data_IF_946174124228
#
_entry.id   IF_946174124228
#
_cell.length_a   1.000
_cell.length_b   1.000
_cell.length_c   1.000
_cell.angle_alpha   90.00
_cell.angle_beta   90.00
_cell.angle_gamma   90.00
#
_symmetry.space_group_name_H-M   'P 1'
#
loop_
_entity.id
_entity.type
_entity.pdbx_description
1 polymer ?
#
# COMPACT_ATOMS: atom_id res chain seq x y z
N UNK A 1 10.81 3.42 -23.30
CA UNK A 1 11.44 4.99 -22.37
C UNK A 1 10.18 5.01 -21.28
N UNK A 2 10.46 5.47 -19.88
CA UNK A 2 10.07 5.66 -18.40
C UNK A 2 10.32 6.88 -18.74
N UNK A 3 9.04 7.67 -19.28
CA UNK A 3 9.11 9.14 -18.92
C UNK A 3 9.29 9.53 -17.30
N UNK A 4 10.00 10.26 -16.83
CA UNK A 4 9.99 10.39 -15.54
C UNK A 4 8.39 11.28 -14.97
N UNK A 5 8.44 10.46 -13.80
CA UNK A 5 7.56 11.44 -13.09
C UNK A 5 7.78 13.14 -13.20
N UNK A 6 6.99 13.68 -12.89
CA UNK A 6 7.14 15.19 -12.82
C UNK A 6 7.70 15.13 -11.50
N UNK A 7 8.07 16.59 -10.89
CA UNK A 7 9.03 16.98 -9.85
C UNK A 7 8.21 16.95 -8.39
N UNK A 8 6.50 17.44 -8.65
CA UNK A 8 5.53 17.18 -8.04
C UNK A 8 5.15 16.51 -7.55
N UNK A 9 5.42 15.26 -8.22
CA UNK A 9 4.53 13.99 -7.64
C UNK A 9 5.00 12.93 -7.21
N UNK A 10 6.47 14.04 -5.64
CA UNK A 10 7.38 13.22 -5.06
C UNK A 10 6.38 12.94 -3.74
N UNK A 11 7.04 12.49 -2.87
CA UNK A 11 6.16 11.96 -1.58
C UNK A 11 7.66 12.50 -0.04
N UNK A 12 6.75 12.77 1.05
CA UNK A 12 7.84 13.11 2.30
C UNK A 12 7.48 11.92 2.61
N UNK A 13 8.80 11.00 2.82
CA UNK A 13 8.84 9.66 3.92
C UNK A 13 8.70 10.62 5.66
N UNK A 14 8.14 10.09 6.59
CA UNK A 14 7.73 10.16 7.81
C UNK A 14 9.24 8.97 7.95
N UNK A 15 9.00 9.33 9.58
CA UNK A 15 10.19 8.54 10.20
C UNK A 15 9.97 6.57 10.40
N UNK A 16 10.94 6.50 9.68
CA UNK A 16 10.52 4.58 9.82
C UNK A 16 9.78 3.89 10.94
N UNK A 17 9.92 4.43 11.68
CA UNK A 17 9.86 3.74 13.29
C UNK A 17 8.57 4.13 13.45
N UNK A 18 7.57 5.06 13.22
CA UNK A 18 6.21 4.88 13.04
C UNK A 18 5.18 4.01 11.76
N UNK A 19 5.89 3.62 11.06
CA UNK A 19 5.11 2.98 10.10
C UNK A 19 5.22 0.93 10.97
N UNK A 20 6.46 0.90 11.29
CA UNK A 20 6.69 -0.57 11.99
C UNK A 20 5.69 -0.92 12.40
N UNK A 21 4.90 -0.35 13.54
CA UNK A 21 3.75 -0.58 14.54
C UNK A 21 2.54 -1.47 13.71
N UNK A 22 2.26 -1.06 12.22
CA UNK A 22 1.25 -1.01 11.51
C UNK A 22 2.02 -2.62 10.54
N UNK A 23 3.11 -1.82 10.51
CA UNK A 23 3.65 -3.09 9.81
C UNK A 23 3.70 -4.60 10.17
N UNK A 24 3.78 -4.62 11.54
CA UNK A 24 4.35 -6.08 12.56
C UNK A 24 2.89 -6.58 12.56
N UNK A 25 1.76 -5.35 12.41
CA UNK A 25 0.36 -6.00 13.01
C UNK A 25 -0.47 -6.81 11.90
N UNK A 26 0.04 -6.05 10.69
CA UNK A 26 -0.23 -7.13 9.17
C UNK A 26 0.50 -8.54 9.05
N UNK A 27 2.06 -8.54 9.21
CA UNK A 27 2.50 -9.46 8.94
C UNK A 27 1.97 -10.56 10.00
N UNK A 28 2.18 -10.02 11.61
CA UNK A 28 1.65 -11.03 12.59
C UNK A 28 0.05 -12.12 12.52
N UNK A 29 -0.35 -11.08 11.79
CA UNK A 29 -1.80 -11.52 11.76
C UNK A 29 -2.25 -12.16 10.43
N UNK A 30 -1.34 -12.04 9.25
CA UNK A 30 -1.64 -12.70 8.24
C UNK A 30 -2.62 -11.68 7.52
N UNK A 31 -2.88 -10.13 7.61
CA UNK A 31 -3.87 -9.18 7.02
C UNK A 31 -3.31 -8.92 5.57
N UNK A 32 -3.99 -8.60 4.39
CA UNK A 32 -4.18 -7.85 3.60
C UNK A 32 -4.65 -6.74 3.34
N UNK A 33 -4.23 -5.52 3.24
CA UNK A 33 -4.24 -4.19 2.87
C UNK A 33 -3.95 -3.92 1.38
N UNK A 34 -5.21 -3.09 0.79
CA UNK A 34 -5.15 -2.18 -0.38
C UNK A 34 -3.69 -1.41 -0.46
N UNK A 35 -3.38 -0.77 0.86
CA UNK A 35 -2.27 0.25 1.04
C UNK A 35 -0.81 -0.79 0.21
N UNK A 36 -0.77 -2.03 0.30
CA UNK A 36 0.27 -2.49 -0.09
C UNK A 36 -0.13 -3.05 -1.11
N UNK A 37 -1.29 -4.18 -1.49
CA UNK A 37 -1.75 -4.76 -2.61
C UNK A 37 -1.51 -3.88 -3.65
N UNK A 38 -2.37 -2.78 -3.94
CA UNK A 38 -1.90 -1.62 -4.75
C UNK A 38 -0.87 -0.46 -4.78
N UNK A 39 -0.14 -0.71 -4.03
CA UNK A 39 0.74 0.11 -4.36
C UNK A 39 0.95 1.53 -3.99
N UNK A 40 0.13 1.94 -2.97
CA UNK A 40 -0.73 2.87 -2.64
C UNK A 40 0.93 3.86 -2.25
N UNK A 41 1.16 5.23 -3.07
CA UNK A 41 2.16 6.03 -2.42
C UNK A 41 2.04 5.94 -1.13
N UNK A 42 0.76 6.46 -0.84
CA UNK A 42 0.43 7.25 0.47
C UNK A 42 1.00 6.15 1.96
N UNK A 43 0.93 5.15 1.79
CA UNK A 43 1.04 4.01 2.79
C UNK A 43 2.20 4.75 3.79
N UNK A 44 3.39 5.63 3.40
CA UNK A 44 3.95 5.73 4.84
C UNK A 44 3.78 6.75 5.51
N UNK A 45 2.28 7.72 4.99
CA UNK A 45 1.62 9.01 6.01
C UNK A 45 0.76 8.03 6.20
N UNK A 46 -0.12 7.63 5.88
CA UNK A 46 -1.40 7.07 6.49
C UNK A 46 -1.03 6.25 8.17
N UNK A 47 0.19 5.30 7.68
CA UNK A 47 0.26 3.71 8.68
C UNK A 47 1.04 4.70 9.62
N UNK A 48 1.77 5.92 9.93
CA UNK A 48 2.42 6.87 10.82
C UNK A 48 1.44 7.05 11.74
N UNK A 49 0.12 7.72 10.98
CA UNK A 49 -1.23 8.28 11.82
C UNK A 49 -1.90 6.79 12.08
N UNK A 50 -1.31 5.89 11.88
CA UNK A 50 -2.28 4.31 12.61
C UNK A 50 -3.73 3.88 11.68
N UNK A 51 -3.27 4.44 10.60
CA UNK A 51 -4.57 4.23 9.33
C UNK A 51 -4.14 3.28 8.68
N UNK A 52 -5.18 2.57 8.59
CA UNK A 52 -4.86 1.13 6.95
C UNK A 52 -6.23 1.07 6.72
N UNK A 53 -6.39 0.28 5.47
CA UNK A 53 -7.44 -0.36 4.61
C UNK A 53 -7.41 -1.83 4.52
N UNK A 54 -8.21 -2.16 4.76
CA UNK A 54 -8.62 -3.71 5.40
C UNK A 54 -8.30 -4.20 3.51
N UNK A 55 -8.25 -5.54 3.02
CA UNK A 55 -8.65 -6.19 2.40
C UNK A 55 -9.14 -7.72 2.68
N UNK A 56 -10.29 -8.40 2.82
CA UNK A 56 -10.69 -9.31 3.73
C UNK A 56 -10.98 -10.60 2.67
N UNK A 57 -10.86 -10.45 1.61
CA UNK A 57 -10.88 -11.81 0.54
C UNK A 57 -9.65 -12.35 -0.13
N UNK A 58 -8.72 -11.38 0.46
CA UNK A 58 -7.02 -11.82 0.22
C UNK A 58 -6.20 -10.80 -0.43
N UNK A 59 -5.67 -11.21 -1.48
CA UNK A 59 -4.64 -10.12 -1.72
C UNK A 59 -5.17 -10.40 -3.76
N UNK A 60 -5.27 -11.26 -3.93
CA UNK A 60 -5.52 -11.86 -5.13
C UNK A 60 -7.43 -11.33 -6.02
N UNK A 61 -7.30 -10.96 -6.53
CA UNK A 61 -8.74 -10.55 -7.86
C UNK A 61 -9.14 -10.76 -8.71
N UNK A 62 -10.29 -11.89 -9.07
CA UNK A 62 -10.68 -12.25 -10.44
C UNK A 62 -11.29 -11.46 -11.70
N UNK A 63 -11.04 -10.13 -10.98
CA UNK A 63 -11.04 -8.96 -12.19
C UNK A 63 -9.61 -8.46 -12.39
N UNK A 64 -9.94 -8.12 -14.11
CA UNK A 64 -8.77 -7.38 -14.15
C UNK A 64 -8.79 -6.05 -14.50
N UNK A 65 -9.41 -5.29 -13.64
CA UNK A 65 -9.52 -3.65 -14.10
C UNK A 65 -8.11 -2.91 -14.67
N UNK A 66 -7.79 -2.72 -15.88
CA UNK A 66 -6.61 -2.19 -16.21
C UNK A 66 -5.74 -1.03 -16.23
N UNK A 67 -6.72 -0.56 -14.44
CA UNK A 67 -5.55 0.53 -13.24
C UNK A 67 -5.26 0.22 -12.30
N UNK A 68 -5.55 -0.97 -11.63
CA UNK A 68 -5.75 -1.60 -10.87
C UNK A 68 -3.87 -2.74 -10.70
N UNK A 69 -3.34 -2.35 -9.84
CA UNK A 69 -2.01 -3.16 -9.50
C UNK A 69 -2.36 -4.22 -8.52
N UNK A 70 -3.46 -4.96 -8.09
CA UNK A 70 -3.48 -6.04 -7.15
C UNK A 70 -3.73 -7.04 -8.21
N UNK A 71 -3.01 -8.11 -7.57
CA UNK A 71 -2.61 -9.35 -8.37
C UNK A 71 -3.95 -10.18 -8.87
N UNK A 72 -3.84 -10.54 -10.45
CA UNK A 72 -4.86 -11.07 -10.99
C UNK A 72 -4.78 -12.74 -10.55
N UNK A 73 -5.62 -13.27 -10.24
CA UNK A 73 -5.77 -14.92 -10.68
C UNK A 73 -7.33 -15.28 -10.69
#
# INVERSE_FOLDING_TARGET
>A
MTQRLPEWLTIRLPRPDTIKEVEQMMRSKSLHTVCESARCPNLPECWSKKTATFMILGDTCTRSCGFCAIKVG
#
